data_IF_199519918636
#
_entry.id   IF_199519918636
#
_cell.length_a   1.000
_cell.length_b   1.000
_cell.length_c   1.000
_cell.angle_alpha   90.00
_cell.angle_beta   90.00
_cell.angle_gamma   90.00
#
_symmetry.space_group_name_H-M   'P 1'
#
loop_
_entity.id
_entity.type
_entity.pdbx_description
1 polymer ?
#
# COMPACT_ATOMS: atom_id res chain seq x y z
N UNK A 1 14.44 -1.32 4.23
CA UNK A 1 13.49 -2.59 4.32
C UNK A 1 13.22 -3.04 2.80
N UNK A 2 12.37 -4.10 2.81
CA UNK A 2 11.59 -5.22 1.65
C UNK A 2 10.16 -4.55 1.39
N UNK A 3 9.67 -4.31 0.90
CA UNK A 3 8.04 -4.65 0.54
C UNK A 3 7.58 -4.99 -0.64
N UNK A 4 6.92 -5.66 -0.25
CA UNK A 4 6.13 -6.93 -1.43
C UNK A 4 4.44 -6.54 -1.25
N UNK A 5 4.36 -6.13 -2.44
CA UNK A 5 3.11 -5.87 -3.23
C UNK A 5 2.43 -7.04 -4.48
N UNK A 6 1.22 -7.18 -3.27
CA UNK A 6 0.15 -8.74 -4.32
C UNK A 6 -0.92 -7.83 -3.84
N UNK A 7 -1.95 -8.19 -4.91
CA UNK A 7 -3.49 -7.94 -5.33
C UNK A 7 -4.77 -8.81 -5.47
N UNK A 8 -6.02 -9.11 -4.69
CA UNK A 8 -6.76 -10.24 -5.15
C UNK A 8 -8.53 -9.49 -5.22
N UNK A 9 -9.21 -9.93 -6.31
CA UNK A 9 -10.47 -9.88 -6.58
C UNK A 9 -10.02 -9.63 -7.84
N UNK A 10 -10.90 -9.23 -8.38
CA UNK A 10 -11.32 -8.60 -9.86
C UNK A 10 -10.91 -7.48 -10.19
N UNK A 11 -11.49 -6.63 -9.38
CA UNK A 11 -11.76 -5.31 -9.66
C UNK A 11 -12.90 -5.19 -10.82
N UNK A 12 -13.65 -6.10 -10.92
CA UNK A 12 -14.84 -5.50 -12.02
C UNK A 12 -16.19 -5.85 -11.67
N UNK A 13 -16.22 -6.23 -10.61
CA UNK A 13 -18.18 -6.29 -9.88
C UNK A 13 -19.08 -5.49 -8.89
N UNK A 14 -18.78 -4.13 -10.12
CA UNK A 14 -19.56 -3.35 -9.90
C UNK A 14 -20.91 -3.02 -9.68
N UNK A 15 -21.60 -2.88 -8.60
CA UNK A 15 -23.01 -3.54 -8.15
C UNK A 15 -22.85 -4.46 -7.79
N UNK A 16 -22.06 -5.55 -7.70
CA UNK A 16 -22.20 -6.77 -6.91
C UNK A 16 -22.19 -6.49 -5.81
N UNK A 17 -23.22 -7.78 -4.88
CA UNK A 17 -23.15 -7.60 -3.60
C UNK A 17 -21.76 -8.29 -3.57
N UNK A 18 -21.32 -7.53 -1.99
CA UNK A 18 -19.63 -8.27 -1.66
C UNK A 18 -18.91 -8.49 -2.38
N UNK A 19 -18.47 -7.52 -3.52
CA UNK A 19 -17.81 -7.66 -4.73
C UNK A 19 -16.47 -6.42 -3.91
N UNK A 20 -15.95 -7.56 -3.17
CA UNK A 20 -14.06 -6.96 -2.40
C UNK A 20 -13.63 -7.08 -3.23
N UNK A 21 -12.15 -5.67 -3.39
CA UNK A 21 -10.94 -6.10 -4.20
C UNK A 21 -9.98 -5.50 -3.10
N UNK A 22 -8.99 -5.94 -3.46
CA UNK A 22 -8.09 -5.34 -1.98
C UNK A 22 -6.50 -5.51 -3.02
N UNK A 23 -5.60 -4.56 -2.37
CA UNK A 23 -4.01 -4.69 -2.90
C UNK A 23 -3.34 -4.54 -1.43
N UNK A 24 -2.56 -5.27 -0.96
CA UNK A 24 -1.86 -5.70 0.33
C UNK A 24 -0.35 -5.70 0.04
N UNK A 25 0.11 -5.00 1.23
CA UNK A 25 1.59 -4.59 0.88
C UNK A 25 2.07 -4.97 2.64
N UNK A 26 3.05 -5.98 2.38
CA UNK A 26 4.12 -6.39 3.41
C UNK A 26 5.62 -5.74 3.71
N UNK A 27 5.51 -5.73 4.54
CA UNK A 27 6.93 -4.68 4.61
C UNK A 27 7.87 -5.61 5.59
N UNK A 28 8.90 -5.84 5.15
CA UNK A 28 9.73 -6.86 6.12
C UNK A 28 11.22 -5.81 6.39
N UNK A 29 11.44 -6.01 7.38
CA UNK A 29 13.13 -5.55 7.90
C UNK A 29 14.21 -6.52 6.70
N UNK A 30 14.98 -5.30 6.30
CA UNK A 30 15.75 -5.70 5.82
C UNK A 30 17.09 -7.17 6.65
N UNK A 31 17.35 -6.49 8.08
CA UNK A 31 17.88 -7.54 8.82
C UNK A 31 17.19 -8.64 9.11
N UNK A 32 16.07 -9.23 8.13
CA UNK A 32 15.10 -9.80 8.98
C UNK A 32 14.74 -10.58 7.83
N UNK A 33 14.69 -10.20 6.77
CA UNK A 33 14.12 -11.00 5.20
C UNK A 33 15.43 -12.46 5.13
N UNK A 34 16.63 -12.38 5.10
CA UNK A 34 16.95 -13.95 5.29
C UNK A 34 16.64 -14.94 6.40
N UNK A 35 16.57 -14.68 7.41
CA UNK A 35 15.77 -15.43 8.68
C UNK A 35 13.80 -15.36 8.23
N UNK A 36 13.21 -14.86 7.98
CA UNK A 36 11.90 -14.93 7.73
C UNK A 36 12.04 -15.87 6.26
N UNK A 37 12.60 -15.44 5.31
CA UNK A 37 12.50 -16.37 4.30
C UNK A 37 12.95 -17.68 4.65
N UNK A 38 14.24 -18.04 5.60
CA UNK A 38 14.32 -19.56 6.22
C UNK A 38 13.71 -20.39 6.57
N UNK A 39 12.67 -19.45 7.92
CA UNK A 39 11.51 -20.02 8.51
C UNK A 39 10.10 -20.00 7.58
N UNK A 40 10.06 -19.01 6.90
CA UNK A 40 8.98 -19.27 5.75
C UNK A 40 9.22 -20.77 4.81
N UNK A 41 10.10 -21.26 4.91
CA UNK A 41 10.89 -22.24 3.39
C UNK A 41 10.46 -23.77 4.46
N UNK A 42 10.58 -23.86 5.65
CA UNK A 42 10.80 -24.63 6.20
C UNK A 42 8.60 -25.01 6.32
N UNK A 43 8.00 -23.90 6.58
CA UNK A 43 6.42 -24.18 6.54
C UNK A 43 5.81 -24.17 4.97
N UNK A 44 6.47 -23.70 4.13
CA UNK A 44 6.61 -24.12 2.51
C UNK A 44 6.14 -24.78 2.38
N UNK A 45 7.22 -25.93 2.51
CA UNK A 45 7.32 -27.57 1.92
C UNK A 45 5.64 -28.52 2.79
N UNK A 46 5.42 -27.70 3.63
CA UNK A 46 3.42 -28.27 3.64
C UNK A 46 2.62 -27.54 3.46
N UNK A 47 2.52 -26.44 2.52
CA UNK A 47 1.59 -25.29 1.90
C UNK A 47 1.35 -25.94 0.56
N UNK A 48 -0.13 -25.71 0.49
CA UNK A 48 -0.88 -25.80 -1.04
C UNK A 48 -0.13 -25.00 -2.40
N UNK A 49 0.54 -25.49 -3.29
CA UNK A 49 1.43 -25.35 -4.44
C UNK A 49 0.30 -25.08 -5.52
N UNK A 50 0.53 -24.05 -6.47
CA UNK A 50 -0.30 -24.24 -7.85
C UNK A 50 1.10 -23.85 -8.53
N UNK A 51 1.19 -24.47 -9.56
CA UNK A 51 2.29 -24.00 -10.42
C UNK A 51 3.59 -24.06 -10.16
N UNK A 52 3.74 -24.83 -8.80
CA UNK A 52 5.37 -24.76 -8.03
C UNK A 52 5.32 -23.05 -7.06
N UNK A 53 4.34 -22.61 -6.92
CA UNK A 53 3.88 -21.35 -6.23
C UNK A 53 2.85 -21.46 -4.99
N UNK A 54 3.26 -21.27 -4.05
CA UNK A 54 2.10 -21.22 -2.72
C UNK A 54 0.73 -20.18 -2.97
N UNK A 55 -0.44 -20.45 -2.92
CA UNK A 55 -1.38 -19.45 -3.59
C UNK A 55 -2.47 -19.23 -2.24
N UNK A 56 -2.49 -18.46 -1.59
CA UNK A 56 -3.52 -17.77 -0.79
C UNK A 56 -4.99 -17.98 -0.81
N UNK A 57 -5.39 -18.55 -1.52
CA UNK A 57 -6.52 -18.84 -2.21
C UNK A 57 -6.77 -20.05 -2.00
N UNK A 58 -5.44 -20.75 -1.58
CA UNK A 58 -5.80 -22.70 -1.54
C UNK A 58 -5.76 -23.06 0.10
N UNK A 59 -5.02 -21.70 0.92
CA UNK A 59 -4.63 -22.09 2.13
C UNK A 59 -6.00 -22.17 3.41
N UNK A 60 -5.64 -23.27 4.00
CA UNK A 60 -6.83 -23.58 5.20
C UNK A 60 -6.73 -22.40 6.02
N UNK A 61 -7.38 -22.70 7.09
CA UNK A 61 -7.40 -21.69 8.35
C UNK A 61 -5.92 -22.10 9.12
N UNK A 62 -5.64 -23.53 9.13
CA UNK A 62 -4.70 -23.63 10.16
C UNK A 62 -3.55 -23.45 9.02
N UNK A 63 -3.02 -23.43 7.74
CA UNK A 63 -2.19 -22.71 7.26
C UNK A 63 -1.73 -21.46 7.39
N UNK A 64 -2.64 -20.32 7.42
CA UNK A 64 -2.54 -18.91 7.99
C UNK A 64 -2.25 -18.94 9.06
N UNK A 65 -2.75 -19.87 10.19
CA UNK A 65 -2.81 -19.72 11.58
C UNK A 65 -0.94 -20.08 12.20
N UNK A 66 -0.61 -21.13 11.61
CA UNK A 66 1.06 -21.33 11.57
C UNK A 66 2.10 -19.99 10.95
N UNK A 67 1.44 -19.53 10.01
CA UNK A 67 2.15 -18.69 9.25
C UNK A 67 2.66 -17.13 10.41
N UNK A 68 1.37 -16.99 11.23
CA UNK A 68 1.75 -15.43 11.82
C UNK A 68 2.53 -15.74 12.85
N UNK A 69 3.06 -16.71 13.89
CA UNK A 69 4.27 -16.56 14.81
C UNK A 69 5.20 -15.89 14.22
N UNK A 70 5.34 -17.19 12.51
CA UNK A 70 6.89 -16.56 12.29
C UNK A 70 7.01 -14.90 11.49
N UNK A 71 5.64 -14.77 10.96
CA UNK A 71 5.87 -12.92 10.45
C UNK A 71 5.68 -12.24 11.85
N UNK A 72 4.78 -12.20 13.04
CA UNK A 72 5.13 -11.82 14.38
C UNK A 72 6.76 -11.61 14.65
N UNK A 73 7.14 -12.41 14.53
CA UNK A 73 8.60 -12.72 14.92
C UNK A 73 9.43 -12.31 14.54
N UNK A 74 9.31 -11.53 13.38
CA UNK A 74 10.13 -10.79 12.33
C UNK A 74 9.82 -9.35 12.15
N UNK A 75 8.88 -9.32 13.11
CA UNK A 75 7.97 -7.70 13.27
C UNK A 75 8.41 -6.64 11.74
N UNK A 76 7.42 -7.93 11.00
CA UNK A 76 6.97 -7.26 9.30
C UNK A 76 5.67 -6.50 10.21
N UNK A 77 5.16 -5.64 9.10
CA UNK A 77 3.91 -4.87 8.78
C UNK A 77 3.82 -5.48 7.68
N UNK A 78 1.77 -5.07 7.84
CA UNK A 78 0.93 -6.19 6.69
C UNK A 78 0.20 -4.78 6.53
N UNK A 79 -0.07 -3.97 5.61
CA UNK A 79 -0.94 -2.77 5.43
C UNK A 79 -1.80 -3.59 4.02
N UNK A 80 -3.32 -2.95 3.70
CA UNK A 80 -4.15 -3.87 3.08
C UNK A 80 -5.24 -2.08 2.72
N UNK A 81 -5.33 -1.93 1.71
CA UNK A 81 -6.53 -1.30 0.86
C UNK A 81 -7.39 -2.23 0.31
N UNK A 82 -8.46 -1.88 0.43
CA UNK A 82 -9.83 -2.64 0.06
C UNK A 82 -10.66 -1.31 -0.16
N UNK A 83 -11.61 -2.12 -1.80
CA UNK A 83 -12.50 -1.50 -2.30
C UNK A 83 -13.74 -2.48 -2.32
N UNK A 84 -15.25 -1.92 -1.97
CA UNK A 84 -16.16 -2.89 -2.17
C UNK A 84 -17.28 -2.66 -3.05
N UNK A 85 -16.76 -3.03 -4.46
CA UNK A 85 -17.48 -2.67 -5.69
C UNK A 85 -18.70 -2.57 -5.64
N UNK A 86 -19.47 -3.77 -4.42
CA UNK A 86 -21.01 -3.71 -4.67
C UNK A 86 -21.60 -2.27 -4.06
N UNK A 87 -20.69 -1.45 -3.47
CA UNK A 87 -21.34 -0.28 -3.26
C UNK A 87 -21.48 0.87 -4.09
N UNK A 88 -20.64 0.21 -5.23
CA UNK A 88 -20.16 1.80 -6.42
C UNK A 88 -21.38 1.73 -7.43
N UNK A 89 -21.03 2.68 -8.28
CA UNK A 89 -21.90 2.59 -9.32
C UNK A 89 -21.09 2.85 -10.63
N UNK A 90 -21.13 2.44 -11.91
CA UNK A 90 -20.53 2.48 -12.79
C UNK A 90 -20.16 4.06 -13.25
N UNK A 91 -21.13 4.73 -13.57
CA UNK A 91 -21.12 6.57 -13.66
C UNK A 91 -20.89 6.82 -12.64
N UNK A 92 -20.44 6.77 -11.26
CA UNK A 92 -19.60 7.10 -10.35
C UNK A 92 -18.39 6.76 -10.53
N UNK A 93 -17.77 5.52 -10.37
CA UNK A 93 -16.50 5.35 -10.89
C UNK A 93 -16.17 6.32 -12.31
N UNK A 94 -16.53 6.08 -13.24
CA UNK A 94 -16.09 6.90 -14.35
C UNK A 94 -16.17 8.11 -13.94
N UNK A 95 -16.92 9.32 -13.07
CA UNK A 95 -16.96 10.60 -12.85
C UNK A 95 -15.82 10.97 -11.72
N UNK A 96 -15.59 10.11 -11.36
CA UNK A 96 -13.98 10.08 -10.07
C UNK A 96 -13.12 9.78 -11.10
N UNK A 97 -12.96 9.28 -12.23
CA UNK A 97 -11.77 9.30 -13.11
C UNK A 97 -11.50 10.26 -13.76
N UNK A 98 -12.84 10.59 -14.40
CA UNK A 98 -12.78 12.08 -15.32
C UNK A 98 -12.23 13.50 -13.84
N UNK A 99 -13.07 13.57 -12.97
CA UNK A 99 -12.42 14.37 -12.36
C UNK A 99 -10.72 14.45 -11.44
N UNK A 100 -10.42 13.59 -11.42
CA UNK A 100 -8.93 12.57 -11.02
C UNK A 100 -8.39 13.06 -12.23
N UNK A 101 -8.39 12.74 -13.81
CA UNK A 101 -7.93 13.18 -14.92
C UNK A 101 -8.23 14.68 -15.21
N UNK A 102 -9.23 15.80 -15.09
CA UNK A 102 -9.39 17.10 -14.99
C UNK A 102 -8.48 17.68 -13.75
N UNK A 103 -8.23 16.96 -12.81
CA UNK A 103 -7.30 17.69 -12.04
C UNK A 103 -6.19 17.51 -12.11
N UNK A 104 -5.08 16.68 -12.87
CA UNK A 104 -4.20 16.73 -13.18
C UNK A 104 -3.83 17.77 -13.75
N UNK A 105 -4.28 18.57 -14.73
CA UNK A 105 -4.19 19.89 -15.57
C UNK A 105 -4.31 20.98 -14.72
N UNK A 106 -4.89 20.85 -13.31
CA UNK A 106 -5.12 21.99 -13.05
C UNK A 106 -3.91 22.86 -12.34
N UNK A 107 -3.97 24.14 -12.61
CA UNK A 107 -2.67 25.02 -12.56
C UNK A 107 -1.60 25.30 -13.30
N UNK A 108 -1.74 24.02 -14.51
CA UNK A 108 -0.73 23.81 -15.51
C UNK A 108 -0.89 25.63 -16.46
N UNK A 109 0.38 25.93 -16.33
CA UNK A 109 -0.03 27.21 -17.48
C UNK A 109 1.45 27.47 -18.30
N UNK A 110 1.17 28.19 -19.48
CA UNK A 110 2.58 28.45 -20.22
C UNK A 110 3.70 28.78 -19.50
N UNK A 111 3.84 29.13 -17.95
CA UNK A 111 4.79 29.44 -17.13
C UNK A 111 5.71 28.12 -17.46
N UNK A 112 5.10 26.70 -17.86
CA UNK A 112 5.88 25.90 -17.47
C UNK A 112 6.73 25.29 -18.50
N UNK A 113 7.46 24.75 -18.26
CA UNK A 113 8.26 24.21 -19.65
C UNK A 113 7.78 23.29 -20.15
N UNK A 114 7.85 23.28 -21.78
CA UNK A 114 6.87 22.77 -22.40
C UNK A 114 7.09 20.91 -22.32
N UNK A 115 8.13 20.45 -22.04
CA UNK A 115 8.73 19.22 -21.40
C UNK A 115 7.55 18.47 -20.34
N UNK A 116 7.55 19.02 -19.43
CA UNK A 116 6.54 19.13 -18.44
C UNK A 116 5.10 19.43 -18.59
N UNK A 117 4.47 19.63 -19.47
CA UNK A 117 3.32 20.19 -19.82
C UNK A 117 3.13 18.88 -20.98
N UNK A 118 3.18 18.84 -21.62
CA UNK A 118 3.52 17.57 -22.69
C UNK A 118 3.25 16.01 -21.83
N UNK A 119 4.36 16.30 -20.80
CA UNK A 119 4.34 15.25 -20.42
C UNK A 119 2.75 14.81 -19.17
N UNK A 120 2.65 16.29 -18.46
CA UNK A 120 1.14 16.07 -17.88
C UNK A 120 0.02 15.93 -17.98
N UNK A 121 0.26 16.53 -19.94
CA UNK A 121 -0.94 15.75 -21.13
C UNK A 121 -1.30 14.81 -21.26
N UNK A 122 0.08 13.83 -21.28
CA UNK A 122 0.43 12.47 -22.09
C UNK A 122 -0.19 11.70 -20.68
N UNK A 123 0.06 12.05 -19.10
CA UNK A 123 -0.67 11.18 -18.48
C UNK A 123 -1.72 11.46 -18.16
N UNK A 124 -2.21 12.39 -18.36
CA UNK A 124 -3.67 12.98 -18.18
C UNK A 124 -4.88 12.11 -19.73
N UNK A 125 -4.41 11.69 -20.67
CA UNK A 125 -4.79 11.24 -21.87
C UNK A 125 -4.70 9.46 -21.50
N UNK A 126 -4.01 9.40 -20.98
CA UNK A 126 -3.69 7.99 -20.30
C UNK A 126 -4.37 7.55 -19.37
N UNK A 127 -4.45 8.21 -18.34
CA UNK A 127 -5.87 7.99 -17.04
C UNK A 127 -7.16 7.78 -17.36
N UNK A 128 -7.47 8.59 -18.73
CA UNK A 128 -8.88 8.90 -19.11
C UNK A 128 -9.38 7.31 -20.30
N UNK A 129 -8.34 6.98 -21.21
CA UNK A 129 -8.26 5.71 -21.48
C UNK A 129 -7.94 4.08 -20.70
N UNK A 130 -8.22 4.79 -19.51
CA UNK A 130 -7.79 3.68 -18.57
C UNK A 130 -9.38 2.98 -18.66
N UNK A 131 -8.97 1.37 -18.35
CA UNK A 131 -10.45 0.37 -18.48
C UNK A 131 -10.70 0.98 -16.56
N UNK A 132 -11.74 0.83 -16.03
CA UNK A 132 -12.39 1.15 -14.64
C UNK A 132 -11.92 0.05 -13.78
N UNK A 133 -11.09 -1.28 -14.39
CA UNK A 133 -10.76 -1.77 -13.40
C UNK A 133 -9.17 -1.42 -13.20
N UNK A 134 -8.19 -0.82 -14.07
CA UNK A 134 -7.18 -0.46 -14.31
C UNK A 134 -7.16 0.66 -13.25
N UNK A 135 -8.25 1.63 -13.03
CA UNK A 135 -8.08 2.81 -12.51
C UNK A 135 -8.49 2.83 -11.22
N UNK A 136 -9.63 1.84 -11.12
CA UNK A 136 -9.80 1.41 -9.24
C UNK A 136 -8.36 0.69 -8.63
N UNK A 137 -8.12 0.04 -9.15
CA UNK A 137 -6.20 -0.87 -9.55
C UNK A 137 -5.40 0.38 -8.76
N UNK A 138 -5.37 1.31 -10.02
CA UNK A 138 -4.61 2.62 -9.34
C UNK A 138 -4.61 3.29 -7.62
N UNK A 139 -6.07 3.71 -7.64
CA UNK A 139 -6.66 4.38 -6.82
C UNK A 139 -6.33 4.02 -5.44
N UNK A 140 -6.44 2.55 -5.44
CA UNK A 140 -6.50 1.48 -4.26
C UNK A 140 -4.82 1.83 -3.83
N UNK A 141 -3.66 1.26 -5.01
CA UNK A 141 -2.19 1.63 -4.82
C UNK A 141 -1.73 2.42 -4.43
N UNK A 142 -2.51 3.77 -4.51
CA UNK A 142 -1.84 5.45 -4.23
C UNK A 142 -1.98 5.39 -2.94
N UNK A 143 -3.22 4.81 -2.31
CA UNK A 143 -3.53 4.79 -1.01
C UNK A 143 -2.66 4.39 -0.13
N UNK A 144 -2.56 2.84 -0.73
CA UNK A 144 -1.74 2.02 0.17
C UNK A 144 -0.10 2.27 0.40
N UNK A 145 0.34 2.91 -0.78
CA UNK A 145 1.88 3.31 -0.96
C UNK A 145 1.94 4.36 0.25
N UNK A 146 1.46 5.35 0.18
CA UNK A 146 0.61 6.22 1.43
C UNK A 146 1.38 6.01 2.25
N UNK A 147 0.31 4.98 2.88
CA UNK A 147 0.17 4.30 4.04
C UNK A 147 1.86 3.58 4.59
N UNK A 148 2.05 2.62 3.10
CA UNK A 148 3.38 1.51 3.71
C UNK A 148 4.63 2.27 3.95
N UNK A 149 4.39 3.86 3.02
CA UNK A 149 5.84 4.55 3.75
C UNK A 149 5.14 5.39 4.74
N UNK A 150 4.38 5.85 5.40
CA UNK A 150 4.06 6.80 6.64
C UNK A 150 4.28 6.07 7.78
N UNK A 151 3.48 4.68 8.02
CA UNK A 151 3.06 3.46 8.40
C UNK A 151 4.77 3.01 8.65
N UNK A 152 5.70 2.61 7.90
CA UNK A 152 6.98 2.09 8.17
C UNK A 152 7.91 2.61 8.66
N UNK A 153 7.87 3.70 7.77
CA UNK A 153 8.67 4.80 8.36
C UNK A 153 8.87 5.30 9.76
N UNK A 154 7.69 5.65 10.37
CA UNK A 154 7.52 6.09 11.97
C UNK A 154 7.29 4.62 13.19
N UNK A 155 7.39 3.09 12.26
CA UNK A 155 7.08 1.98 13.05
C UNK A 155 8.42 1.95 13.21
N UNK A 156 9.65 1.72 12.53
CA UNK A 156 10.90 1.33 12.41
C UNK A 156 12.13 2.59 12.61
N UNK A 157 11.44 3.56 12.45
CA UNK A 157 12.23 4.89 13.49
C UNK A 157 12.68 4.70 14.89
N UNK A 158 11.74 3.73 15.43
CA UNK A 158 11.45 3.98 16.88
C UNK A 158 12.17 2.58 17.58
N UNK A 159 12.48 1.65 16.15
CA UNK A 159 12.71 0.11 16.79
C UNK A 159 13.90 -0.38 16.29
N UNK A 160 13.54 0.30 14.96
CA UNK A 160 15.37 -0.11 14.14
C UNK A 160 15.55 0.84 13.13
N UNK A 161 16.41 2.03 13.33
CA UNK A 161 16.03 2.97 12.56
C UNK A 161 17.21 2.83 10.95
N UNK A 162 17.91 1.73 11.18
CA UNK A 162 18.60 1.37 9.71
C UNK A 162 18.34 0.55 8.86
N UNK A 163 16.80 0.22 9.00
CA UNK A 163 15.63 -0.45 8.06
C UNK A 163 15.46 0.92 6.90
N UNK A 164 15.54 2.28 7.50
CA UNK A 164 15.05 3.01 6.80
C UNK A 164 15.82 3.83 5.87
N UNK A 165 17.38 3.07 5.83
CA UNK A 165 18.58 3.58 4.74
C UNK A 165 17.92 2.96 3.38
N UNK A 166 17.74 2.28 3.28
CA UNK A 166 16.96 1.37 2.06
C UNK A 166 15.04 1.05 1.65
N UNK A 167 14.82 1.27 0.24
CA UNK A 167 13.27 0.93 0.27
C UNK A 167 13.52 -0.25 -1.03
N UNK A 168 13.21 -1.35 -1.01
CA UNK A 168 12.94 -2.33 -1.73
C UNK A 168 11.67 -2.76 -2.22
N UNK A 169 11.61 -2.71 -3.22
CA UNK A 169 10.02 -2.69 -3.75
C UNK A 169 10.16 -3.89 -4.86
N UNK A 170 8.98 -5.40 -4.63
CA UNK A 170 8.86 -6.08 -5.15
C UNK A 170 7.09 -6.31 -5.21
N UNK A 171 6.95 -5.94 -6.67
CA UNK A 171 5.68 -6.23 -7.28
C UNK A 171 5.42 -7.36 -8.13
N UNK A 172 4.01 -8.03 -7.43
CA UNK A 172 3.78 -9.22 -8.60
C UNK A 172 3.25 -8.97 -9.83
N UNK A 173 4.38 -9.20 -10.65
CA UNK A 173 4.17 -8.69 -12.53
C UNK A 173 2.86 -9.81 -12.82
N UNK A 174 2.00 -8.74 -13.35
CA UNK A 174 0.77 -8.85 -14.77
C UNK A 174 1.23 -9.18 -16.14
N UNK A 175 1.37 -10.26 -16.32
CA UNK A 175 1.80 -10.91 -18.11
C UNK A 175 3.53 -11.44 -18.00
N UNK A 176 3.77 -10.87 -19.34
CA UNK A 176 5.39 -11.79 -19.83
C UNK A 176 6.00 -10.05 -19.59
N UNK A 177 7.51 -10.36 -19.64
CA UNK A 177 8.32 -9.43 -19.07
C UNK A 177 8.43 -8.76 -19.79
N UNK A 178 8.40 -9.11 -21.08
CA UNK A 178 8.95 -8.63 -22.88
C UNK A 178 8.59 -7.31 -23.06
N UNK A 179 7.38 -7.01 -22.71
CA UNK A 179 6.93 -5.72 -22.50
C UNK A 179 6.19 -5.32 -21.34
N UNK A 180 7.33 -4.00 -20.51
CA UNK A 180 6.41 -2.91 -19.84
C UNK A 180 4.78 -3.35 -19.87
N UNK A 181 3.81 -4.11 -18.73
CA UNK A 181 2.35 -3.50 -19.15
C UNK A 181 2.09 -2.48 -19.28
N UNK A 182 0.84 -1.90 -19.61
CA UNK A 182 0.43 -0.24 -18.76
C UNK A 182 0.37 -0.30 -17.56
N UNK A 183 -0.23 -0.85 -17.10
CA UNK A 183 0.31 -1.14 -15.47
C UNK A 183 1.91 -0.58 -14.85
N UNK A 184 2.82 -1.11 -15.39
CA UNK A 184 4.28 -1.39 -14.91
C UNK A 184 4.52 0.16 -15.36
N UNK A 185 4.23 0.66 -16.57
CA UNK A 185 4.95 2.02 -16.84
C UNK A 185 3.49 3.11 -16.26
N UNK A 186 2.90 3.11 -15.48
CA UNK A 186 1.79 3.73 -14.50
C UNK A 186 2.56 3.91 -13.27
N UNK A 187 2.79 2.62 -12.72
CA UNK A 187 4.22 2.98 -11.69
C UNK A 187 5.34 3.37 -11.62
N UNK A 188 5.75 3.64 -12.80
CA UNK A 188 7.19 4.15 -12.90
C UNK A 188 6.94 5.47 -13.34
N UNK A 189 5.84 5.95 -14.06
CA UNK A 189 5.45 7.40 -14.67
C UNK A 189 4.63 8.44 -13.54
N UNK A 190 3.64 7.69 -13.33
CA UNK A 190 2.76 8.29 -12.16
C UNK A 190 2.81 8.36 -11.01
N UNK A 191 3.28 6.98 -10.58
CA UNK A 191 2.75 6.71 -9.03
C UNK A 191 3.97 8.15 -8.24
N UNK A 192 5.09 8.44 -8.91
CA UNK A 192 5.77 9.51 -8.50
C UNK A 192 5.25 10.44 -8.03
N UNK A 193 5.30 11.25 -9.02
CA UNK A 193 4.48 12.54 -9.24
C UNK A 193 3.59 12.80 -8.50
N UNK A 194 2.27 11.91 -8.70
CA UNK A 194 1.15 12.39 -7.49
C UNK A 194 0.97 12.03 -6.35
N UNK A 195 2.14 10.68 -5.88
CA UNK A 195 2.30 10.75 -4.49
C UNK A 195 3.58 12.25 -4.03
N UNK A 196 4.15 12.66 -4.80
CA UNK A 196 4.72 13.58 -4.39
C UNK A 196 4.17 14.93 -4.52
N UNK A 197 2.91 15.25 -5.35
CA UNK A 197 1.93 16.27 -4.86
C UNK A 197 0.91 16.03 -3.81
N UNK A 198 0.75 14.45 -3.10
CA UNK A 198 0.04 14.27 -2.52
C UNK A 198 0.83 14.94 -1.01
N UNK A 199 1.73 14.48 -0.69
CA UNK A 199 2.84 14.23 0.46
C UNK A 199 3.21 16.19 0.73
N UNK A 200 3.12 16.49 -0.84
CA UNK A 200 3.43 18.18 -0.36
C UNK A 200 1.58 19.03 0.15
N UNK A 201 0.92 18.97 -0.15
CA UNK A 201 -0.32 19.15 0.48
C UNK A 201 -0.56 18.25 2.23
N UNK A 202 -0.50 16.81 2.01
CA UNK A 202 -0.53 16.87 3.52
C UNK A 202 0.28 15.93 3.29
N UNK A 203 1.33 16.28 4.61
CA UNK A 203 2.63 16.05 4.68
C UNK A 203 2.87 14.33 5.42
N UNK A 204 3.64 13.71 5.34
CA UNK A 204 3.72 12.29 6.01
C UNK A 204 3.38 12.65 7.78
N UNK A 205 2.86 12.26 8.61
CA UNK A 205 3.15 12.13 9.63
C UNK A 205 4.55 11.40 10.05
N UNK A 206 5.03 12.36 11.36
CA UNK A 206 5.73 12.15 11.97
C UNK A 206 6.39 12.06 13.57
N UNK A 207 6.91 10.82 14.06
CA UNK A 207 6.62 10.78 15.13
C UNK A 207 8.37 11.53 15.23
N UNK A 208 7.62 12.62 16.80
CA UNK A 208 9.04 13.93 16.83
C UNK A 208 10.07 13.33 17.56
N UNK A 209 10.11 11.57 18.36
CA UNK A 209 11.21 11.00 18.99
C UNK A 209 11.83 9.88 18.30
N UNK A 210 11.24 9.73 17.12
CA UNK A 210 11.89 8.51 15.97
C UNK A 210 13.20 9.22 15.79
N UNK A 211 14.22 8.58 15.58
CA UNK A 211 15.19 8.06 14.99
C UNK A 211 15.02 7.96 13.38
N UNK A 212 15.45 8.87 12.49
CA UNK A 212 14.64 9.30 11.33
C UNK A 212 16.83 9.92 10.72
N UNK A 213 17.69 9.10 11.38
CA UNK A 213 18.89 9.92 10.86
C UNK A 213 19.49 9.18 9.18
N UNK A 214 18.91 7.77 9.08
CA UNK A 214 19.12 7.17 8.13
C UNK A 214 18.15 7.45 6.82
N UNK A 215 17.33 8.21 7.12
CA UNK A 215 16.50 8.99 5.66
C UNK A 215 17.16 9.94 5.38
N UNK A 216 18.16 10.16 5.83
CA UNK A 216 18.71 11.79 5.28
C UNK A 216 18.97 11.69 3.63
N UNK A 217 19.25 10.51 3.06
CA UNK A 217 19.67 10.54 1.52
C UNK A 217 18.41 10.74 1.09
N UNK A 218 16.99 10.18 1.20
CA UNK A 218 16.31 10.58 0.85
C UNK A 218 15.42 11.94 1.26
N UNK A 219 15.80 13.11 1.75
CA UNK A 219 15.77 13.98 2.15
C UNK A 219 16.45 15.26 0.35
N UNK A 220 15.23 16.10 0.15
CA UNK A 220 15.91 16.85 -0.75
C UNK A 220 17.10 17.81 0.04
N UNK A 221 18.37 17.87 -0.27
CA UNK A 221 19.17 18.81 0.05
C UNK A 221 18.65 20.20 0.13
N UNK A 222 18.57 20.78 -1.18
CA UNK A 222 18.08 21.72 -1.49
C UNK A 222 16.58 21.84 -2.30
N UNK A 223 15.33 22.65 -1.34
CA UNK A 223 13.90 22.99 -2.60
C UNK A 223 14.13 23.94 -3.37
N UNK A 224 13.94 23.99 -4.81
CA UNK A 224 14.05 24.71 -5.72
C UNK A 224 12.32 25.82 -5.34
N UNK A 225 12.37 27.20 -5.47
CA UNK A 225 11.41 27.61 -5.53
C UNK A 225 10.15 27.34 -5.65
N UNK A 226 10.24 26.85 -6.87
CA UNK A 226 8.84 25.81 -7.78
C UNK A 226 8.24 24.88 -6.77
N UNK A 227 9.13 23.97 -6.04
CA UNK A 227 8.71 23.17 -4.97
C UNK A 227 8.44 23.98 -3.61
N UNK A 228 9.22 24.64 -3.51
CA UNK A 228 8.52 25.77 -1.77
C UNK A 228 7.47 25.91 -2.06
N UNK A 229 6.90 27.04 -3.07
CA UNK A 229 5.32 27.69 -3.37
C UNK A 229 4.13 26.47 -3.30
N UNK A 230 4.81 25.32 -3.47
CA UNK A 230 3.94 23.60 -3.84
C UNK A 230 3.92 23.16 -2.45
N UNK A 231 5.11 22.94 -1.76
CA UNK A 231 5.15 21.87 -0.57
C UNK A 231 4.98 22.63 0.90
N UNK A 232 4.95 24.35 0.44
CA UNK A 232 5.42 25.70 1.60
C UNK A 232 5.58 24.56 3.09
N UNK A 233 6.97 24.49 3.18
CA UNK A 233 7.62 23.53 3.95
C UNK A 233 7.53 24.57 5.13
N UNK A 234 7.48 24.09 6.29
CA UNK A 234 6.84 24.86 7.41
C UNK A 234 8.84 24.65 7.75
N UNK A 235 9.52 26.08 8.37
CA UNK A 235 10.57 26.24 8.81
C UNK A 235 11.38 25.17 9.82
N UNK A 236 10.52 24.42 10.91
CA UNK A 236 11.20 23.66 11.74
C UNK A 236 10.54 22.75 11.47
N UNK A 237 9.77 21.86 10.12
CA UNK A 237 9.03 21.00 9.90
C UNK A 237 10.30 19.75 9.23
N UNK A 238 9.91 18.97 9.04
CA UNK A 238 10.44 18.18 8.42
C UNK A 238 11.11 18.13 7.30
N UNK A 239 12.27 17.77 6.35
CA UNK A 239 12.58 17.99 5.16
C UNK A 239 11.42 17.10 4.51
N UNK A 240 10.72 17.84 2.58
CA UNK A 240 10.95 16.83 1.84
C UNK A 240 11.24 16.01 1.56
N UNK A 241 10.87 14.62 1.95
CA UNK A 241 11.35 13.42 1.07
C UNK A 241 11.19 13.33 -0.57
N UNK A 242 12.37 12.59 -0.89
CA UNK A 242 12.42 12.67 -2.56
C UNK A 242 11.91 11.35 -2.81
N UNK A 243 10.91 10.94 -3.37
CA UNK A 243 9.57 9.80 -3.46
C UNK A 243 10.75 9.40 -4.76
N UNK A 244 11.02 10.54 -5.65
CA UNK A 244 11.92 9.64 -6.74
C UNK A 244 12.88 8.67 -6.30
N UNK A 245 13.95 8.48 -5.43
CA UNK A 245 14.63 7.66 -4.73
C UNK A 245 14.13 6.60 -3.72
N UNK A 246 12.98 7.29 -3.00
CA UNK A 246 12.55 6.11 -2.35
C UNK A 246 11.76 5.02 -2.96
N UNK A 247 11.06 5.32 -4.14
CA UNK A 247 10.08 4.44 -5.03
C UNK A 247 10.66 3.91 -6.26
N UNK A 248 12.10 4.46 -6.56
CA UNK A 248 12.74 4.27 -8.01
C UNK A 248 14.00 3.40 -7.65
N UNK A 249 14.65 3.56 -6.49
CA UNK A 249 16.09 3.36 -6.79
C UNK A 249 15.97 1.61 -6.49
N UNK A 250 15.37 0.81 -5.98
CA UNK A 250 15.26 -0.63 -5.99
C UNK A 250 13.74 -1.15 -6.01
N UNK A 251 13.27 -0.89 -7.21
CA UNK A 251 11.82 -0.75 -8.16
C UNK A 251 11.92 -2.30 -8.76
N UNK A 252 11.04 -3.55 -8.54
CA UNK A 252 11.26 -4.74 -9.53
C UNK A 252 9.75 -5.22 -9.36
N UNK A 253 9.23 -5.40 -10.71
CA UNK A 253 8.29 -6.79 -11.14
C UNK A 253 8.49 -7.70 -11.73
N UNK A 254 8.35 -9.00 -10.35
CA UNK A 254 8.54 -10.13 -10.50
C UNK A 254 7.70 -11.38 -10.71
N UNK A 255 7.73 -11.88 -11.94
CA UNK A 255 7.01 -13.13 -11.73
C UNK A 255 7.15 -14.16 -10.90
N UNK A 256 8.34 -14.88 -10.58
CA UNK A 256 8.84 -15.37 -10.30
C UNK A 256 8.42 -16.14 -8.83
N UNK A 257 8.09 -17.33 -8.24
CA UNK A 257 7.94 -17.70 -6.81
C UNK A 257 8.57 -16.99 -5.78
N UNK A 258 8.51 -16.33 -5.27
CA UNK A 258 9.27 -15.53 -4.09
C UNK A 258 8.52 -15.80 -3.05
N UNK A 259 9.53 -16.14 -1.67
CA UNK A 259 8.29 -15.76 -0.30
C UNK A 259 8.16 -14.84 0.22
N UNK A 260 8.08 -13.26 -0.27
CA UNK A 260 7.29 -12.28 0.06
C UNK A 260 6.19 -12.20 -0.48
N UNK A 261 6.93 -12.54 -2.08
CA UNK A 261 4.80 -11.72 -2.49
C UNK A 261 4.09 -13.20 -2.70
N UNK A 262 4.32 -14.51 -2.15
CA UNK A 262 3.52 -15.64 -1.91
C UNK A 262 2.92 -15.38 -0.47
N UNK A 263 3.94 -14.60 0.59
CA UNK A 263 3.38 -14.16 1.84
C UNK A 263 2.33 -13.30 1.85
N UNK A 264 2.76 -12.42 1.14
CA UNK A 264 1.40 -10.93 1.16
C UNK A 264 0.35 -11.70 0.19
N UNK A 265 0.44 -12.62 -0.97
CA UNK A 265 -0.57 -13.22 -1.19
C UNK A 265 -1.88 -14.04 -0.14
N UNK A 266 -0.87 -14.65 0.76
CA UNK A 266 -1.40 -15.39 1.31
C UNK A 266 -2.31 -14.34 2.20
N UNK A 267 -1.85 -13.23 3.35
CA UNK A 267 -2.54 -12.03 3.90
C UNK A 267 -3.36 -11.78 3.33
N UNK A 268 -3.27 -10.87 2.14
CA UNK A 268 -4.25 -10.41 1.14
C UNK A 268 -5.24 -11.31 0.95
N UNK A 269 -5.40 -12.24 0.43
CA UNK A 269 -6.52 -13.74 0.36
C UNK A 269 -7.12 -13.93 1.76
N UNK A 270 -6.44 -14.48 2.74
CA UNK A 270 -7.05 -14.51 4.28
C UNK A 270 -7.94 -13.12 4.46
N UNK A 271 -7.60 -12.06 4.36
CA UNK A 271 -7.95 -11.09 4.82
C UNK A 271 -9.39 -10.45 3.93
N UNK A 272 -9.33 -10.86 2.39
CA UNK A 272 -10.60 -10.80 1.63
C UNK A 272 -11.41 -11.57 2.11
N UNK A 273 -11.02 -13.25 2.25
CA UNK A 273 -11.97 -13.96 2.54
C UNK A 273 -12.86 -13.83 3.87
N UNK A 274 -12.06 -13.18 4.98
CA UNK A 274 -12.45 -12.82 6.25
C UNK A 274 -13.75 -11.68 5.94
N UNK A 275 -13.18 -10.76 5.13
CA UNK A 275 -14.56 -9.73 4.54
C UNK A 275 -15.36 -10.88 4.42
N UNK A 276 -15.56 -11.56 3.44
CA UNK A 276 -16.74 -12.34 2.58
C UNK A 276 -17.01 -13.17 3.53
N UNK A 277 -16.73 -13.47 4.54
CA UNK A 277 -17.52 -14.23 5.64
C UNK A 277 -17.10 -16.09 4.70
N UNK A 278 -16.19 -15.93 4.51
CA UNK A 278 -15.38 -17.36 3.73
C UNK A 278 -14.17 -17.76 4.24
N UNK A 279 -14.00 -17.27 5.57
CA UNK A 279 -12.62 -18.12 6.38
C UNK A 279 -12.92 -17.53 7.67
N UNK A 280 -12.87 -18.70 8.47
CA UNK A 280 -12.96 -18.74 9.82
C UNK A 280 -12.44 -17.67 11.21
N UNK A 281 -12.57 -17.41 11.85
CA UNK A 281 -11.95 -16.54 12.63
C UNK A 281 -10.38 -17.28 12.76
N UNK A 282 -10.53 -18.58 13.69
CA UNK A 282 -9.28 -19.49 13.35
C UNK A 282 -7.83 -19.28 12.05
N UNK A 283 -7.98 -18.49 11.38
CA UNK A 283 -7.49 -18.57 10.05
C UNK A 283 -7.27 -16.85 9.86
N UNK A 284 -7.54 -16.03 10.40
CA UNK A 284 -7.47 -14.47 10.66
C UNK A 284 -7.48 -13.67 11.33
N UNK A 285 -7.86 -14.02 12.68
CA UNK A 285 -7.83 -13.14 13.50
C UNK A 285 -6.48 -13.06 14.33
N UNK A 286 -5.23 -13.46 14.11
CA UNK A 286 -4.16 -13.10 13.88
C UNK A 286 -3.64 -12.31 13.33
N UNK A 287 -4.06 -12.24 12.20
CA UNK A 287 -3.45 -11.22 10.88
C UNK A 287 -3.68 -9.52 11.03
N UNK A 288 -4.70 -9.14 12.13
CA UNK A 288 -4.50 -7.57 12.71
C UNK A 288 -2.98 -7.35 14.00
N UNK A 289 -2.51 -8.62 14.74
CA UNK A 289 -1.18 -8.52 14.95
C UNK A 289 0.10 -8.01 14.37
N UNK A 290 0.43 -8.19 13.29
CA UNK A 290 0.91 -7.41 12.29
C UNK A 290 0.68 -6.16 11.33
N UNK A 291 -0.32 -5.75 12.04
CA UNK A 291 -1.21 -4.12 11.11
C UNK A 291 -0.75 -3.68 12.29
N UNK A 292 -0.92 -1.80 11.64
CA UNK A 292 -0.83 -0.96 12.61
C UNK A 292 -2.17 -0.41 12.79
N UNK A 293 -2.43 -0.42 14.32
CA UNK A 293 -3.95 0.40 14.28
C UNK A 293 -3.77 1.69 14.08
N UNK A 294 -4.56 1.84 13.70
CA UNK A 294 -5.18 3.54 13.11
C UNK A 294 -6.54 4.15 13.61
N UNK A 295 -6.90 4.79 14.02
CA UNK A 295 -8.34 5.46 13.78
C UNK A 295 -8.38 6.14 12.16
N UNK A 296 -10.17 5.53 11.90
CA UNK A 296 -10.83 4.73 12.25
C UNK A 296 -10.75 2.97 11.86
N UNK A 297 -10.06 2.60 10.84
CA UNK A 297 -9.77 1.58 10.82
C UNK A 297 -8.49 1.34 10.29
N UNK A 298 -8.07 -0.04 10.95
CA UNK A 298 -6.79 -0.80 10.20
C UNK A 298 -6.92 -1.10 8.99
N UNK A 299 -8.03 -1.91 8.20
CA UNK A 299 -7.88 -1.87 6.77
C UNK A 299 -8.39 -0.60 6.14
N UNK A 300 -7.61 -0.08 4.68
CA UNK A 300 -8.31 1.04 4.36
C UNK A 300 -9.18 0.72 4.13
N UNK A 301 -10.61 1.50 3.32
CA UNK A 301 -11.61 0.69 3.24
C UNK A 301 -11.83 2.39 2.33
N UNK A 302 -11.49 2.43 0.41
CA UNK A 302 -11.90 3.06 -0.10
C UNK A 302 -13.70 3.36 -0.61
N UNK A 303 -13.69 4.46 -0.93
CA UNK A 303 -15.00 4.67 -1.69
C UNK A 303 -14.31 5.59 -2.66
N UNK A 304 -14.50 4.99 -4.17
CA UNK A 304 -14.32 6.46 -5.11
C UNK A 304 -15.84 6.86 -5.91
N UNK A 305 -17.23 6.66 -4.99
CA UNK A 305 -18.28 7.36 -5.27
C UNK A 305 -19.08 8.11 -4.68
N UNK A 306 -18.67 9.03 -4.76
CA UNK A 306 -19.34 10.27 -4.10
C UNK A 306 -20.65 10.08 -3.64
N UNK A 307 -21.71 8.72 -4.08
CA UNK A 307 -22.61 8.72 -3.71
C UNK A 307 -22.70 7.10 -2.71
N UNK A 308 -21.37 6.82 -2.46
CA UNK A 308 -21.63 5.89 -1.36
C UNK A 308 -21.69 6.71 0.21
N UNK A 309 -22.50 6.85 0.63
CA UNK A 309 -22.71 7.25 2.34
C UNK A 309 -21.60 7.00 2.92
N UNK A 310 -21.24 8.18 4.21
CA UNK A 310 -19.99 8.04 5.12
C UNK A 310 -20.38 6.88 6.08
N UNK A 311 -21.94 6.82 6.28
CA UNK A 311 -22.39 6.01 7.76
C UNK A 311 -23.36 4.74 7.23
N UNK A 312 -22.70 4.59 6.09
CA UNK A 312 -23.13 3.06 5.76
C UNK A 312 -22.76 1.86 6.37
N UNK A 313 -23.68 1.46 6.94
CA UNK A 313 -23.72 -0.12 7.73
C UNK A 313 -23.08 -1.34 6.67
N UNK A 314 -21.35 -1.59 6.94
CA UNK A 314 -21.56 -2.72 6.30
C UNK A 314 -21.53 -4.08 6.42
N UNK A 315 -21.68 -4.83 5.74
CA UNK A 315 -22.28 -6.47 5.76
C UNK A 315 -21.15 -7.12 6.72
N UNK A 316 -19.53 -6.38 6.95
CA UNK A 316 -18.64 -7.09 7.57
C UNK A 316 -18.00 -5.97 8.32
N UNK A 317 -18.94 -5.30 8.55
CA UNK A 317 -18.43 -4.32 9.59
C UNK A 317 -17.65 -4.52 10.87
N UNK A 318 -18.52 -5.85 11.28
CA UNK A 318 -17.65 -6.31 12.35
C UNK A 318 -16.38 -6.97 12.61
N UNK A 319 -16.27 -7.68 11.16
CA UNK A 319 -15.07 -8.34 10.96
C UNK A 319 -13.96 -7.05 11.04
N UNK A 320 -13.94 -5.63 10.29
CA UNK A 320 -13.03 -4.46 10.22
C UNK A 320 -13.06 -3.87 11.90
N UNK A 321 -13.81 -4.48 12.83
CA UNK A 321 -14.03 -3.79 13.75
C UNK A 321 -12.84 -4.90 14.45
N UNK A 322 -13.42 -6.21 14.34
CA UNK A 322 -12.50 -6.90 15.26
C UNK A 322 -10.87 -6.96 14.54
N UNK A 323 -11.00 -7.02 13.57
CA UNK A 323 -9.45 -6.68 12.89
C UNK A 323 -8.75 -5.01 13.53
N UNK A 324 -9.27 -4.15 13.83
CA UNK A 324 -9.20 -3.15 14.43
C UNK A 324 -8.59 -3.09 16.11
N UNK A 325 -9.10 -3.78 16.93
CA UNK A 325 -9.00 -4.34 18.11
C UNK A 325 -8.01 -4.80 18.57
N UNK A 326 -7.50 -5.54 17.69
CA UNK A 326 -6.29 -6.78 17.89
C UNK A 326 -4.88 -6.19 17.17
N UNK A 327 -5.40 -4.83 16.92
CA UNK A 327 -4.34 -4.41 16.07
C UNK A 327 -3.20 -3.83 16.67
N UNK A 328 -1.59 -4.58 15.83
CA UNK A 328 -0.44 -3.54 16.72
C UNK A 328 -0.14 -2.27 16.94
N UNK A 329 0.45 -1.56 17.91
CA UNK A 329 0.59 -0.34 18.27
C UNK A 329 1.66 0.37 17.82
N UNK A 330 1.04 1.86 16.90
CA UNK A 330 2.14 2.35 16.28
C UNK A 330 3.72 2.30 17.40
N UNK A 331 3.11 3.18 18.64
CA UNK A 331 4.70 3.62 19.48
C UNK A 331 4.57 2.35 20.46
N UNK A 332 6.23 2.37 20.51
CA UNK A 332 6.82 1.32 21.17
C UNK A 332 6.12 1.41 22.66
N UNK A 333 6.31 0.46 23.75
CA UNK A 333 6.11 0.17 25.17
C UNK A 333 6.25 2.14 25.89
N UNK A 334 7.55 1.94 25.36
CA UNK A 334 8.39 2.93 26.13
C UNK A 334 8.35 4.10 25.26
N UNK A 335 7.70 4.03 24.40
CA UNK A 335 6.80 5.26 23.49
C UNK A 335 5.30 5.44 23.75
N UNK A 336 4.41 4.83 24.68
CA UNK A 336 3.50 5.19 24.95
C UNK A 336 3.61 5.75 26.41
N UNK A 337 4.47 5.75 27.04
CA UNK A 337 4.26 6.27 28.47
C UNK A 337 4.77 7.30 28.91
N UNK A 338 6.10 7.40 27.78
CA UNK A 338 6.39 9.28 27.82
C UNK A 338 5.54 10.62 27.71
N UNK A 339 5.36 11.17 28.25
CA UNK A 339 4.36 12.46 28.45
C UNK A 339 5.15 13.43 27.00
N UNK A 340 4.36 13.69 26.33
CA UNK A 340 4.95 14.25 24.51
C UNK A 340 3.98 15.78 24.43
#
# INVERSE_FOLDING_TARGET
MHIFIDETGTFTGIGQPLSISMIGALIVPDARKSSLEREYGKLRKYLPTEKGEVKGKRMSEKDIAKLMPILRHHDVIFEVAAIDLGLHTEDGIRRNQAARAEAMTNGLTDKHHQSMIDAVWKARHELENYSLQLNIQSAIIFELIDRVLEHGTMYYCQRRPMELSAFHWVIDAKGDNSIPTPWEEWWTMFIKPALQSKMARDPMGAIKIGDYSHMKRFEFDEISDFMRDILNPKPDGPKPMNLGLVLSESLRFSKDPEPGLEMVDILTNATRRALRGSLQPEGWQEIPTIMISRNPHTIQLLSLDSNVPESMKLPYGKTVMDFHKTAKSMLTERNRKAKW
#
